data_IF_928560055521
#
_entry.id   IF_928560055521
#
_cell.length_a   1.000
_cell.length_b   1.000
_cell.length_c   1.000
_cell.angle_alpha   90.00
_cell.angle_beta   90.00
_cell.angle_gamma   90.00
#
_symmetry.space_group_name_H-M   'P 1'
#
loop_
_entity.id
_entity.type
_entity.pdbx_description
1 polymer ?
#
# COMPACT_ATOMS: atom_id res chain seq x y z
N UNK A 1 7.88 8.51 13.95
CA UNK A 1 8.12 8.90 12.59
C UNK A 1 7.66 8.29 11.01
N UNK A 2 7.48 7.31 11.05
CA UNK A 2 6.97 6.41 10.14
C UNK A 2 5.71 6.55 10.05
N UNK A 3 5.20 6.18 11.41
CA UNK A 3 3.57 6.35 11.19
C UNK A 3 2.83 7.66 10.98
N UNK A 4 3.52 8.78 10.99
CA UNK A 4 3.52 10.16 10.56
C UNK A 4 3.95 10.15 9.08
N UNK A 5 4.94 9.44 8.69
CA UNK A 5 5.13 9.40 7.47
C UNK A 5 4.09 9.27 6.54
N UNK A 6 3.95 7.85 7.11
CA UNK A 6 2.83 7.05 6.04
C UNK A 6 1.33 7.26 6.38
N UNK A 7 1.02 8.00 7.22
CA UNK A 7 -0.23 8.54 7.45
C UNK A 7 -0.59 9.73 6.70
N UNK A 8 0.51 10.98 6.50
CA UNK A 8 0.50 12.08 5.18
C UNK A 8 0.52 11.37 4.31
N UNK A 9 0.86 10.41 3.72
CA UNK A 9 1.12 9.88 2.71
C UNK A 9 -0.15 9.07 1.80
N UNK A 10 -1.05 8.44 3.36
CA UNK A 10 -2.16 8.31 3.02
C UNK A 10 -3.31 9.15 2.21
N UNK A 11 -3.85 8.51 0.84
CA UNK A 11 -4.39 9.38 -0.13
C UNK A 11 -5.89 8.91 -0.09
N UNK A 12 -6.56 7.37 -0.06
CA UNK A 12 -7.37 6.69 -0.14
C UNK A 12 -8.47 6.87 0.68
N UNK A 13 -7.90 7.30 2.03
CA UNK A 13 -8.93 7.29 3.50
C UNK A 13 -9.22 9.02 3.10
N UNK A 14 -8.52 10.18 3.38
CA UNK A 14 -8.44 11.01 3.14
C UNK A 14 -9.38 11.74 1.71
N UNK A 15 -9.49 10.76 0.94
CA UNK A 15 -9.98 10.82 -0.59
C UNK A 15 -11.49 10.70 -0.81
N UNK A 16 -11.68 9.36 -0.19
CA UNK A 16 -13.29 9.30 -0.12
C UNK A 16 -14.00 9.64 1.11
N UNK A 17 -13.42 10.21 2.50
CA UNK A 17 -13.84 11.06 3.10
C UNK A 17 -14.11 12.17 3.09
N UNK A 18 -12.55 13.20 2.30
CA UNK A 18 -13.05 14.28 2.13
C UNK A 18 -13.51 15.02 1.20
N UNK A 19 -13.60 14.22 0.20
CA UNK A 19 -13.91 14.71 -0.76
C UNK A 19 -15.33 15.24 -1.10
N UNK A 20 -15.97 15.03 -0.79
CA UNK A 20 -17.92 14.97 -0.24
C UNK A 20 -17.84 16.52 0.05
N UNK A 21 -17.00 16.48 1.03
CA UNK A 21 -16.81 18.26 2.53
C UNK A 21 -15.99 19.15 1.40
N UNK A 22 -15.27 19.01 0.72
CA UNK A 22 -14.27 20.03 0.14
C UNK A 22 -13.14 19.78 1.01
N UNK A 23 -12.59 19.05 1.79
CA UNK A 23 -11.67 18.62 2.88
C UNK A 23 -10.31 18.10 2.21
N UNK A 24 -9.44 19.07 1.93
CA UNK A 24 -8.39 18.61 0.99
C UNK A 24 -6.58 18.75 1.72
N UNK A 25 -6.30 17.81 1.75
CA UNK A 25 -5.33 16.95 2.26
C UNK A 25 -4.43 17.00 1.05
N UNK A 26 -2.68 17.53 1.22
CA UNK A 26 -1.63 17.52 0.22
C UNK A 26 -1.99 16.08 -0.66
N UNK A 27 -2.07 15.01 -0.43
CA UNK A 27 -2.29 13.38 -1.01
C UNK A 27 -3.24 13.66 -2.19
N UNK A 28 -4.66 14.38 -1.59
CA UNK A 28 -5.70 14.55 -2.41
C UNK A 28 -5.39 15.65 -3.53
N UNK A 29 -4.54 16.79 -3.06
CA UNK A 29 -4.79 17.72 -3.82
C UNK A 29 -3.87 17.37 -5.12
N UNK A 30 -2.22 16.71 -5.03
CA UNK A 30 -1.77 16.21 -5.75
C UNK A 30 -2.57 14.61 -6.41
N UNK A 31 -3.05 14.36 -6.44
CA UNK A 31 -4.11 13.10 -7.09
C UNK A 31 -5.33 14.01 -8.19
N UNK A 32 -6.06 14.99 -7.24
CA UNK A 32 -6.61 15.77 -8.51
C UNK A 32 -5.57 16.66 -9.36
N UNK A 33 -4.76 17.23 -9.20
CA UNK A 33 -4.18 17.94 -9.89
C UNK A 33 -3.14 17.70 -11.33
N UNK A 34 -3.19 15.57 -10.99
CA UNK A 34 -2.78 15.13 -12.11
C UNK A 34 -3.87 14.58 -12.42
N UNK A 35 -4.83 14.18 -12.24
CA UNK A 35 -6.30 13.66 -12.95
C UNK A 35 -7.37 14.13 -13.46
N UNK A 36 -7.65 15.42 -12.87
CA UNK A 36 -8.85 16.27 -12.60
C UNK A 36 -8.89 16.82 -14.52
N UNK A 37 -10.01 17.39 -14.85
CA UNK A 37 -10.36 18.33 -16.15
C UNK A 37 -9.35 19.59 -15.87
N UNK A 38 -9.03 20.02 -14.88
CA UNK A 38 -8.07 20.99 -14.88
C UNK A 38 -6.56 20.29 -14.45
N UNK A 39 -6.28 19.67 -15.01
CA UNK A 39 -4.55 18.89 -14.49
C UNK A 39 -4.01 19.87 -15.22
N UNK A 40 -3.17 19.92 -13.91
CA UNK A 40 -2.19 21.06 -13.54
C UNK A 40 -0.73 19.92 -13.38
N UNK A 41 -0.02 19.09 -14.28
CA UNK A 41 1.25 18.20 -13.82
C UNK A 41 2.00 19.06 -13.14
N UNK A 42 2.44 19.96 -13.64
CA UNK A 42 3.47 20.89 -12.91
C UNK A 42 3.17 20.86 -11.51
N UNK A 43 1.80 22.00 -11.04
CA UNK A 43 1.49 22.01 -9.40
C UNK A 43 1.78 20.73 -8.85
N UNK A 44 1.21 19.45 -9.53
CA UNK A 44 0.92 18.18 -8.94
C UNK A 44 2.68 17.89 -8.86
N UNK A 45 3.26 17.76 -9.73
CA UNK A 45 4.99 17.57 -9.33
C UNK A 45 5.35 18.44 -8.43
N UNK A 46 4.96 19.66 -8.29
CA UNK A 46 5.98 20.42 -7.72
C UNK A 46 5.48 19.91 -6.16
N UNK A 47 3.92 20.13 -6.01
CA UNK A 47 3.49 19.48 -4.49
C UNK A 47 4.07 17.64 -4.15
N UNK A 48 4.28 17.18 -5.05
CA UNK A 48 5.00 15.70 -4.83
C UNK A 48 6.23 15.99 -4.70
N UNK A 49 7.08 16.65 -5.00
CA UNK A 49 8.39 16.95 -4.46
C UNK A 49 8.34 17.50 -2.91
N UNK A 50 7.43 18.65 -2.71
CA UNK A 50 7.71 18.96 -1.97
C UNK A 50 7.69 17.82 -0.30
N UNK A 51 6.22 17.11 -1.06
CA UNK A 51 5.99 16.08 0.16
C UNK A 51 7.15 14.86 0.08
N UNK A 52 7.74 14.60 -1.12
CA UNK A 52 8.84 13.72 -0.67
C UNK A 52 10.04 14.57 -0.08
N UNK A 53 10.08 15.80 -0.01
CA UNK A 53 11.10 16.48 0.60
C UNK A 53 11.01 16.57 1.85
N UNK A 54 9.78 16.87 2.06
CA UNK A 54 9.51 16.76 4.10
C UNK A 54 9.69 15.17 4.41
N UNK A 55 9.24 14.11 3.17
CA UNK A 55 9.46 12.54 3.79
C UNK A 55 10.96 12.13 3.91
N UNK A 56 12.03 12.74 3.20
CA UNK A 56 13.15 12.47 3.07
C UNK A 56 13.67 13.13 3.94
N UNK A 57 13.37 14.12 4.85
CA UNK A 57 13.81 15.07 5.76
C UNK A 57 13.51 14.56 7.17
N UNK A 58 12.36 13.68 7.75
CA UNK A 58 11.64 13.09 8.59
C UNK A 58 12.38 11.30 8.46
N UNK A 59 12.45 10.72 7.28
CA UNK A 59 13.35 9.47 7.48
C UNK A 59 15.01 9.71 7.76
N UNK A 60 15.51 11.08 7.54
CA UNK A 60 16.77 11.29 7.48
C UNK A 60 17.00 11.45 9.24
N UNK A 61 15.86 12.03 10.11
CA UNK A 61 15.96 12.52 11.34
C UNK A 61 15.76 11.47 11.86
N UNK A 62 14.89 10.44 11.43
CA UNK A 62 14.71 8.99 12.31
C UNK A 62 16.13 8.60 12.22
N UNK A 63 16.24 7.99 11.08
CA UNK A 63 17.80 7.34 11.12
C UNK A 63 19.24 8.03 12.04
N UNK A 64 18.78 9.26 12.26
CA UNK A 64 20.23 9.99 12.90
C UNK A 64 19.82 9.51 14.82
N UNK A 65 18.37 9.40 14.68
CA UNK A 65 17.93 9.14 16.25
C UNK A 65 18.08 8.04 16.51
N UNK A 66 18.36 6.92 15.66
CA UNK A 66 18.14 4.99 15.60
C UNK A 66 19.43 4.55 15.40
N UNK A 67 20.67 5.34 14.79
CA UNK A 67 21.62 4.72 13.97
C UNK A 67 23.06 4.68 15.24
N UNK A 68 22.50 5.43 16.45
CA UNK A 68 23.31 5.69 17.82
C UNK A 68 22.86 4.24 18.66
N UNK A 69 21.67 3.96 18.53
CA UNK A 69 21.08 2.46 19.22
C UNK A 69 21.53 1.36 18.78
N UNK A 70 22.70 0.96 19.90
CA UNK A 70 22.87 -0.53 19.50
C UNK A 70 21.43 -1.40 19.90
N UNK A 71 20.91 -2.10 19.18
CA UNK A 71 19.80 -3.02 19.27
C UNK A 71 20.74 -3.87 19.79
N UNK A 72 20.78 -4.69 20.77
CA UNK A 72 21.03 -6.14 21.16
C UNK A 72 19.99 -7.20 20.58
N UNK A 73 19.93 -7.17 18.94
CA UNK A 73 19.05 -7.94 18.41
C UNK A 73 19.17 -9.81 19.49
N UNK A 74 18.30 -10.03 20.41
CA UNK A 74 18.55 -11.02 20.58
C UNK A 74 17.55 -12.04 18.97
N UNK A 75 19.23 -12.11 18.23
CA UNK A 75 19.16 -13.52 17.28
C UNK A 75 18.32 -14.36 17.65
N UNK A 76 17.47 -14.36 16.72
CA UNK A 76 16.29 -15.46 16.53
C UNK A 76 16.74 -17.06 17.01
N UNK A 77 18.07 -17.26 17.63
CA UNK A 77 17.53 -18.62 18.20
C UNK A 77 16.58 -19.08 19.59
N UNK A 78 15.32 -19.34 19.16
CA UNK A 78 14.80 -19.82 19.74
C UNK A 78 13.60 -18.49 20.87
N UNK A 79 13.08 -17.81 19.80
CA UNK A 79 11.68 -16.95 20.52
C UNK A 79 11.07 -17.78 21.47
N UNK A 80 11.60 -18.09 22.67
CA UNK A 80 10.63 -18.76 23.46
C UNK A 80 9.83 -17.78 24.41
N UNK A 81 8.25 -17.49 23.64
CA UNK A 81 7.82 -16.32 24.65
C UNK A 81 7.38 -17.06 26.20
N UNK A 82 8.01 -16.16 27.41
CA UNK A 82 7.71 -16.31 28.52
C UNK A 82 6.28 -15.77 28.36
N UNK A 83 5.35 -17.24 28.20
CA UNK A 83 4.17 -17.24 28.34
C UNK A 83 3.71 -16.55 30.14
N UNK A 84 3.50 -15.07 30.57
CA UNK A 84 2.64 -14.88 31.34
C UNK A 84 0.93 -15.63 31.44
N UNK A 85 1.29 -16.06 32.42
CA UNK A 85 -0.01 -16.88 33.46
C UNK A 85 -0.85 -16.13 33.76
N UNK A 86 -2.03 -15.50 32.41
CA UNK A 86 -3.03 -14.82 33.22
C UNK A 86 -4.18 -15.15 34.33
N UNK A 87 -4.35 -16.69 34.33
CA UNK A 87 -4.92 -17.09 35.24
C UNK A 87 -6.60 -17.04 34.83
N UNK A 88 -7.22 -16.53 35.57
CA UNK A 88 -8.46 -16.19 34.74
C UNK A 88 -8.99 -15.01 34.17
N UNK A 89 -7.71 -14.33 34.71
CA UNK A 89 -7.65 -12.87 33.53
C UNK A 89 -7.56 -13.30 31.76
N UNK A 90 -7.33 -14.31 31.76
CA UNK A 90 -7.25 -15.18 30.52
C UNK A 90 -8.51 -14.50 29.53
N UNK A 91 -9.76 -14.95 30.21
CA UNK A 91 -10.71 -14.84 29.66
C UNK A 91 -11.21 -13.11 29.18
N UNK A 92 -11.01 -12.52 30.01
CA UNK A 92 -11.15 -10.33 29.93
C UNK A 92 -9.99 -10.66 28.79
N UNK A 93 -8.84 -10.66 29.17
CA UNK A 93 -8.07 -10.48 28.06
C UNK A 93 -8.45 -10.93 26.73
N UNK A 94 -8.84 -12.55 26.31
CA UNK A 94 -9.69 -12.98 25.32
C UNK A 94 -10.62 -12.03 24.73
N UNK A 95 -11.79 -11.93 25.84
CA UNK A 95 -12.72 -11.00 24.98
C UNK A 95 -12.25 -9.75 24.91
N UNK A 96 -11.25 -8.95 25.72
CA UNK A 96 -11.04 -7.60 25.25
C UNK A 96 -10.41 -8.12 23.46
N UNK A 97 -9.16 -8.74 23.21
CA UNK A 97 -8.83 -9.39 21.81
C UNK A 97 -10.03 -9.35 20.92
N UNK A 98 -10.77 -10.72 21.41
CA UNK A 98 -12.15 -10.53 20.37
C UNK A 98 -12.89 -9.18 20.05
N UNK A 99 -12.98 -8.23 21.04
CA UNK A 99 -13.95 -7.44 20.53
C UNK A 99 -13.38 -6.27 19.73
N UNK A 100 -11.93 -6.55 20.19
CA UNK A 100 -10.94 -5.52 19.42
C UNK A 100 -11.09 -6.24 17.51
N UNK A 101 -10.61 -7.37 17.34
CA UNK A 101 -10.59 -8.19 16.08
C UNK A 101 -11.82 -8.07 16.01
N UNK A 102 -12.93 -7.99 16.29
CA UNK A 102 -14.58 -7.76 15.84
C UNK A 102 -15.16 -6.49 15.07
N UNK A 103 -14.26 -5.21 16.19
CA UNK A 103 -14.49 -3.90 15.53
C UNK A 103 -13.83 -3.22 14.23
N UNK A 104 -12.47 -3.92 14.60
CA UNK A 104 -11.51 -3.61 13.34
C UNK A 104 -11.75 -4.04 12.73
N UNK A 105 -11.58 -5.66 12.81
CA UNK A 105 -11.98 -6.47 10.92
C UNK A 105 -13.22 -6.84 10.94
N UNK A 106 -13.52 -7.43 11.83
CA UNK A 106 -15.18 -8.48 11.51
C UNK A 106 -16.46 -7.25 11.14
N UNK A 107 -16.46 -6.14 11.36
CA UNK A 107 -17.65 -5.16 11.23
C UNK A 107 -17.09 -4.23 10.10
N UNK A 108 -16.03 -4.07 9.61
CA UNK A 108 -16.03 -3.39 8.23
C UNK A 108 -16.21 -4.57 7.21
N UNK A 109 -16.01 -5.58 7.06
CA UNK A 109 -15.96 -6.63 6.38
C UNK A 109 -17.49 -7.24 6.05
N UNK A 110 -18.41 -7.11 7.25
CA UNK A 110 -19.94 -7.33 7.40
C UNK A 110 -20.41 -6.18 6.87
N UNK A 111 -20.03 -5.10 6.98
CA UNK A 111 -20.34 -3.70 6.54
C UNK A 111 -20.39 -3.63 5.26
N UNK A 112 -19.33 -4.14 4.72
CA UNK A 112 -19.11 -4.25 3.02
C UNK A 112 -20.11 -5.39 2.10
N UNK A 113 -20.32 -6.59 3.11
CA UNK A 113 -21.28 -7.82 2.79
C UNK A 113 -22.69 -7.14 3.12
N UNK A 114 -23.10 -5.95 3.89
CA UNK A 114 -24.33 -5.97 3.69
C UNK A 114 -24.83 -4.81 2.59
N UNK A 115 -23.52 -3.66 2.34
CA UNK A 115 -24.15 -3.36 1.10
C UNK A 115 -23.76 -3.98 0.27
N UNK A 116 -23.07 -4.99 0.20
CA UNK A 116 -22.85 -5.82 -1.29
C UNK A 116 -24.63 -6.50 -1.85
N UNK A 117 -25.47 -6.72 -0.92
CA UNK A 117 -26.83 -6.97 -0.75
C UNK A 117 -27.63 -6.02 -1.62
N UNK A 118 -27.24 -4.67 -0.96
CA UNK A 118 -28.19 -3.84 -1.18
C UNK A 118 -27.66 -3.14 -2.68
N UNK A 119 -29.36 -3.26 -3.39
CA UNK A 119 -29.19 -3.01 -4.98
C UNK A 119 -28.47 -1.31 -5.33
N UNK A 120 -29.39 -0.54 -4.21
CA UNK A 120 -28.25 0.85 -4.17
C UNK A 120 -28.59 0.83 -2.93
N UNK A 121 -27.22 1.67 -2.23
CA UNK A 121 -26.53 1.97 -0.94
C UNK A 121 -27.41 3.56 -0.47
N UNK A 122 -28.39 3.44 0.75
CA UNK A 122 -28.55 4.67 0.83
C UNK A 122 -27.81 4.96 2.17
N UNK A 123 -27.15 4.66 2.72
CA UNK A 123 -26.65 5.03 4.11
C UNK A 123 -27.59 4.26 5.53
N UNK A 124 -28.69 3.58 5.10
CA UNK A 124 -28.97 2.67 5.95
C UNK A 124 -29.65 1.64 5.57
N UNK A 125 -29.49 0.58 6.54
CA UNK A 125 -29.66 -1.20 6.20
C UNK A 125 -31.47 -1.23 6.43
N UNK A 126 -31.59 -1.58 5.18
CA UNK A 126 -32.81 -1.89 5.21
C UNK A 126 -33.01 -3.78 4.97
N UNK A 127 -33.29 -4.35 5.57
CA UNK A 127 -33.61 -5.74 5.32
C UNK A 127 -34.83 -6.22 4.21
N UNK A 128 -35.80 -5.25 3.86
CA UNK A 128 -36.32 -5.37 2.59
C UNK A 128 -35.71 -5.23 1.49
N UNK A 129 -34.64 -4.58 1.01
CA UNK A 129 -33.85 -3.90 0.28
C UNK A 129 -32.79 -4.84 0.23
N UNK A 130 -33.00 -6.66 0.84
CA UNK A 130 -31.71 -7.01 0.53
C UNK A 130 -31.82 -8.04 -0.58
N UNK A 131 -31.17 -8.04 -2.05
CA UNK A 131 -31.46 -8.59 -3.14
C UNK A 131 -29.83 -9.36 -3.61
N UNK A 132 -29.77 -10.26 -4.57
CA UNK A 132 -28.52 -10.76 -4.87
C UNK A 132 -28.40 -10.33 -6.37
N UNK A 133 -29.25 -9.06 -6.98
CA UNK A 133 -28.94 -8.60 -8.17
C UNK A 133 -27.34 -7.64 -8.24
N UNK A 134 -26.83 -6.97 -7.65
CA UNK A 134 -25.57 -6.84 -7.96
C UNK A 134 -24.17 -8.33 -7.97
N UNK A 135 -24.92 -9.19 -7.40
CA UNK A 135 -23.61 -10.05 -8.05
C UNK A 135 -24.17 -10.70 -9.70
N UNK A 136 -25.69 -10.79 -9.47
CA UNK A 136 -26.47 -11.73 -10.82
C UNK A 136 -25.96 -10.41 -11.67
N UNK A 137 -25.69 -9.28 -11.50
CA UNK A 137 -25.41 -8.21 -12.60
C UNK A 137 -24.01 -8.20 -12.98
N UNK A 138 -23.14 -8.48 -11.85
CA UNK A 138 -21.51 -8.93 -12.43
C UNK A 138 -20.75 -9.59 -12.68
N UNK A 139 -21.43 -11.07 -12.45
CA UNK A 139 -21.49 -12.46 -12.95
C UNK A 139 -22.16 -13.34 -14.58
N UNK A 140 -23.24 -12.34 -14.46
CA UNK A 140 -24.29 -13.03 -15.85
C UNK A 140 -24.58 -12.12 -16.91
N UNK A 141 -24.89 -11.03 -15.93
CA UNK A 141 -25.90 -9.83 -17.47
C UNK A 141 -24.88 -8.99 -17.63
N UNK A 142 -24.29 -9.94 -18.80
CA UNK A 142 -23.09 -8.73 -20.13
C UNK A 142 -23.97 -7.43 -20.49
N UNK A 143 -23.07 -6.78 -19.74
CA UNK A 143 -23.44 -5.42 -20.61
C UNK A 143 -22.09 -4.44 -20.33
N UNK A 144 -21.53 -3.88 -21.89
CA UNK A 144 -20.34 -3.36 -21.84
C UNK A 144 -20.15 -2.03 -21.00
N UNK A 145 -20.81 -1.73 -20.99
CA UNK A 145 -21.10 -0.05 -20.02
C UNK A 145 -20.52 -0.03 -18.56
N UNK A 146 -20.90 -1.54 -17.66
CA UNK A 146 -20.88 -1.80 -16.67
C UNK A 146 -20.11 -2.81 -16.03
N UNK A 147 -19.82 -3.88 -16.63
CA UNK A 147 -19.21 -5.37 -16.09
C UNK A 147 -17.82 -5.13 -16.72
N UNK A 148 -17.18 -4.37 -18.06
CA UNK A 148 -15.90 -4.29 -18.74
C UNK A 148 -15.19 -3.24 -17.64
N UNK A 149 -15.28 -2.64 -17.23
CA UNK A 149 -13.99 -2.16 -16.18
C UNK A 149 -14.43 -3.11 -14.78
N UNK A 150 -14.96 -3.65 -14.10
CA UNK A 150 -15.02 -4.38 -12.99
C UNK A 150 -14.55 -5.74 -13.39
N UNK A 151 -14.54 -6.35 -14.46
CA UNK A 151 -13.93 -7.69 -14.61
C UNK A 151 -12.75 -7.41 -15.21
N UNK A 152 -12.47 -6.60 -16.26
CA UNK A 152 -11.23 -6.48 -16.52
C UNK A 152 -10.11 -6.33 -15.26
N UNK A 153 -10.99 -5.58 -14.35
CA UNK A 153 -10.13 -4.69 -12.97
C UNK A 153 -9.24 -6.02 -12.24
N UNK A 154 -10.73 -7.13 -12.14
CA UNK A 154 -10.36 -7.94 -11.20
C UNK A 154 -8.91 -9.51 -12.21
N UNK A 155 -9.51 -9.24 -13.60
CA UNK A 155 -8.30 -9.98 -14.10
C UNK A 155 -7.12 -9.13 -14.45
N UNK A 156 -7.29 -7.62 -14.51
CA UNK A 156 -6.03 -6.78 -14.07
C UNK A 156 -5.14 -6.94 -13.29
N UNK A 157 -6.06 -6.90 -11.86
CA UNK A 157 -5.56 -7.18 -10.66
C UNK A 157 -4.97 -8.55 -10.37
N UNK A 158 -5.11 -9.86 -11.15
CA UNK A 158 -4.74 -10.67 -10.91
C UNK A 158 -3.02 -10.98 -11.96
N UNK A 159 -3.48 -10.50 -13.35
CA UNK A 159 -2.47 -10.75 -13.93
C UNK A 159 -1.04 -9.68 -13.19
N UNK A 160 -1.30 -8.27 -12.48
CA UNK A 160 -0.44 -7.81 -12.14
C UNK A 160 -0.03 -7.82 -10.67
N UNK A 161 -0.86 -9.06 -9.74
CA UNK A 161 -0.47 -9.55 -8.49
C UNK A 161 0.65 -10.68 -9.02
N UNK A 162 0.42 -11.25 -9.85
CA UNK A 162 0.74 -12.82 -9.96
C UNK A 162 1.86 -12.05 -10.94
N UNK A 163 2.13 -11.36 -12.03
CA UNK A 163 3.68 -10.78 -12.75
C UNK A 163 4.67 -9.84 -11.75
N UNK A 164 3.76 -9.01 -11.29
CA UNK A 164 4.16 -7.80 -10.35
C UNK A 164 5.21 -8.26 -9.25
N UNK A 165 4.08 -9.57 -8.61
CA UNK A 165 4.89 -10.01 -7.62
C UNK A 165 5.79 -11.19 -7.67
N UNK A 166 6.12 -11.83 -9.26
CA UNK A 166 6.82 -12.86 -9.72
C UNK A 166 8.02 -12.04 -9.55
N UNK A 167 8.28 -10.95 -10.45
CA UNK A 167 9.22 -9.82 -10.98
C UNK A 167 9.93 -9.37 -9.63
N UNK A 168 9.14 -8.35 -8.97
CA UNK A 168 9.70 -8.06 -8.20
C UNK A 168 10.71 -9.14 -7.10
N UNK A 169 10.37 -10.33 -7.11
CA UNK A 169 10.88 -11.41 -6.62
C UNK A 169 12.18 -11.91 -6.92
N UNK A 170 11.96 -11.98 -8.40
CA UNK A 170 13.09 -12.64 -8.87
C UNK A 170 14.05 -11.29 -8.72
N UNK A 171 13.90 -9.73 -9.04
CA UNK A 171 14.73 -9.01 -8.50
C UNK A 171 15.48 -9.01 -7.30
N UNK A 172 14.39 -9.31 -7.14
CA UNK A 172 14.56 -8.91 -5.28
C UNK A 172 16.08 -10.87 -4.68
N UNK A 173 15.90 -11.64 -4.65
CA UNK A 173 16.77 -12.27 -4.79
C UNK A 173 17.90 -12.14 -5.71
N UNK A 174 17.81 -11.69 -6.77
CA UNK A 174 19.06 -11.38 -7.77
C UNK A 174 20.10 -10.11 -6.57
N UNK A 175 19.16 -9.10 -6.86
CA UNK A 175 19.93 -8.09 -6.24
C UNK A 175 20.27 -8.32 -4.22
N UNK A 176 19.72 -9.21 -3.99
CA UNK A 176 20.05 -9.52 -2.62
C UNK A 176 20.93 -10.19 -2.42
N UNK A 177 21.45 -10.99 -3.35
CA UNK A 177 22.61 -12.03 -3.07
C UNK A 177 23.90 -11.46 -3.74
N UNK A 178 23.76 -10.45 -4.88
CA UNK A 178 24.66 -9.22 -5.34
C UNK A 178 25.19 -8.32 -3.67
N UNK A 179 24.50 -8.04 -3.21
CA UNK A 179 24.70 -7.12 -2.18
C UNK A 179 25.15 -8.37 -0.87
N UNK A 180 24.84 -9.28 -1.15
CA UNK A 180 26.00 -10.23 0.34
C UNK A 180 26.99 -10.50 -0.68
N UNK A 181 26.89 -10.60 -1.73
CA UNK A 181 28.39 -11.57 -2.25
C UNK A 181 29.66 -10.38 -2.77
N UNK A 182 28.88 -8.88 -2.74
CA UNK A 182 29.49 -8.20 -3.00
C UNK A 182 30.57 -7.24 -1.84
N UNK A 183 31.25 -7.19 -1.06
CA UNK A 183 31.94 -6.52 -0.33
C UNK A 183 32.34 -5.18 -0.78
N UNK A 184 32.01 -3.87 -0.11
CA UNK A 184 32.44 -2.81 -0.66
C UNK A 184 31.70 -1.40 -0.72
N UNK A 185 32.23 -0.56 -1.00
CA UNK A 185 31.39 0.40 -1.71
C UNK A 185 29.80 0.47 -2.02
N UNK A 186 30.37 -0.93 -3.46
CA UNK A 186 29.21 -1.15 -4.37
C UNK A 186 28.29 -1.78 -3.84
N UNK A 187 28.48 -2.80 -2.67
CA UNK A 187 26.96 -3.23 -1.96
C UNK A 187 26.76 -2.42 -1.10
N UNK A 188 27.14 -1.66 -0.62
CA UNK A 188 26.41 -0.33 -0.04
C UNK A 188 25.52 0.36 -0.73
N UNK A 189 25.91 1.49 -2.06
CA UNK A 189 25.14 1.90 -2.52
C UNK A 189 23.89 1.18 -3.23
N UNK A 190 24.21 -0.50 -3.99
CA UNK A 190 22.88 -1.12 -4.09
C UNK A 190 21.91 -1.16 -3.37
N UNK A 191 22.24 -1.54 -1.66
CA UNK A 191 21.04 -1.60 -0.88
C UNK A 191 20.87 -0.34 -0.62
N UNK A 192 21.09 0.81 -0.72
CA UNK A 192 20.93 2.05 -0.42
C UNK A 192 19.90 2.38 -2.03
N UNK A 193 20.20 2.07 -3.47
CA UNK A 193 18.96 2.28 -4.10
C UNK A 193 17.93 1.50 -4.39
N UNK A 194 18.37 -0.01 -3.51
CA UNK A 194 16.79 -0.50 -3.01
C UNK A 194 16.80 0.02 -2.28
N UNK A 195 16.57 0.82 -1.41
CA UNK A 195 15.46 1.70 -0.43
C UNK A 195 15.14 2.82 -0.64
N UNK A 196 15.41 3.17 -1.45
CA UNK A 196 14.88 4.81 -2.51
C UNK A 196 13.46 4.45 -2.31
N UNK A 197 12.80 3.17 -2.89
CA UNK A 197 11.24 3.41 -3.06
C UNK A 197 10.44 3.53 -1.58
N UNK A 198 11.02 3.35 -0.54
CA UNK A 198 10.67 3.26 0.67
C UNK A 198 10.23 4.40 0.99
N UNK A 199 11.32 5.03 0.64
CA UNK A 199 10.93 6.39 1.14
C UNK A 199 9.80 7.29 0.64
N UNK A 200 9.60 6.78 -0.54
CA UNK A 200 8.94 8.05 -1.32
C UNK A 200 6.71 7.42 -0.91
N UNK A 201 6.17 8.61 -0.27
CA UNK A 201 4.85 7.99 -0.20
C UNK A 201 4.19 7.85 -1.47
N UNK A 202 3.41 7.03 -1.18
CA UNK A 202 2.37 6.00 -2.65
C UNK A 202 2.61 7.21 -3.72
N UNK A 203 1.68 8.10 -3.42
CA UNK A 203 1.51 9.06 -4.16
C UNK A 203 2.43 10.11 -4.77
N UNK A 204 3.39 9.93 -4.30
CA UNK A 204 4.43 11.10 -4.96
C UNK A 204 5.08 9.77 -5.69
N UNK A 205 5.30 8.87 -5.63
CA UNK A 205 5.89 7.89 -6.19
C UNK A 205 4.97 7.69 -7.85
N UNK A 206 3.79 7.52 -7.19
CA UNK A 206 2.70 7.25 -8.45
C UNK A 206 3.09 8.46 -9.34
N UNK A 207 2.74 9.31 -8.82
CA UNK A 207 3.21 10.93 -9.66
C UNK A 207 4.34 10.91 -10.33
N UNK A 208 5.41 10.39 -10.09
CA UNK A 208 6.75 10.37 -10.86
C UNK A 208 6.28 9.57 -11.59
N UNK A 209 6.00 8.65 -11.80
CA UNK A 209 5.61 7.50 -12.88
C UNK A 209 4.71 8.10 -13.84
N UNK A 210 3.78 8.76 -13.72
CA UNK A 210 2.81 9.01 -14.48
C UNK A 210 3.63 10.38 -15.21
N UNK A 211 4.37 11.14 -14.49
CA UNK A 211 5.03 12.35 -15.08
C UNK A 211 5.84 11.80 -16.52
N UNK A 212 6.98 10.50 -15.99
CA UNK A 212 7.80 10.10 -16.32
C UNK A 212 7.00 9.14 -17.95
N UNK A 213 6.05 8.51 -17.81
CA UNK A 213 5.53 7.87 -18.86
C UNK A 213 4.06 8.53 -19.43
N UNK A 214 4.02 9.54 -19.16
CA UNK A 214 2.27 9.93 -19.84
C UNK A 214 2.51 10.77 -21.02
N UNK A 215 3.96 11.03 -21.33
CA UNK A 215 4.37 10.59 -23.12
C UNK A 215 4.76 9.63 -23.81
N UNK A 216 4.67 8.21 -23.50
CA UNK A 216 5.31 7.49 -24.07
C UNK A 216 4.06 6.42 -24.05
N UNK A 217 4.04 5.70 -25.18
CA UNK A 217 3.08 4.63 -25.31
C UNK A 217 2.52 3.49 -24.47
N UNK A 218 3.37 3.66 -23.28
CA UNK A 218 3.31 3.03 -22.07
C UNK A 218 1.88 3.62 -20.99
N UNK A 219 1.94 4.71 -21.08
CA UNK A 219 0.46 5.59 -20.70
C UNK A 219 -0.87 4.80 -20.83
N UNK A 220 -1.87 4.44 -20.19
CA UNK A 220 -3.15 3.97 -20.40
C UNK A 220 -3.12 2.91 -20.71
N UNK A 221 -1.71 1.81 -20.37
CA UNK A 221 -1.74 0.66 -19.97
C UNK A 221 -1.41 -0.01 -19.17
N UNK A 222 -1.67 -1.79 -18.79
CA UNK A 222 -1.32 -2.18 -17.71
C UNK A 222 0.38 -2.33 -17.20
N UNK A 223 1.12 -2.01 -18.09
CA UNK A 223 2.60 -2.04 -17.81
C UNK A 223 2.84 -0.45 -17.03
N UNK A 224 2.31 0.49 -16.71
CA UNK A 224 2.31 1.61 -16.22
C UNK A 224 2.48 1.28 -14.33
N UNK A 225 0.95 0.37 -14.18
CA UNK A 225 0.73 -0.44 -12.70
C UNK A 225 1.71 -1.22 -12.68
N UNK A 226 2.25 -2.43 -13.46
CA UNK A 226 3.18 -3.08 -13.27
C UNK A 226 4.29 -2.73 -12.56
N UNK A 227 4.96 -1.87 -13.84
CA UNK A 227 6.36 -0.79 -13.34
C UNK A 227 6.29 -0.12 -11.93
N UNK A 228 4.47 0.62 -11.48
CA UNK A 228 4.75 1.22 -9.81
C UNK A 228 4.61 0.65 -9.00
N UNK A 229 3.80 -1.05 -9.30
CA UNK A 229 3.94 -2.62 -8.52
C UNK A 229 5.51 -2.43 -8.44
N UNK A 230 6.33 -3.21 -9.11
CA UNK A 230 7.71 -3.28 -8.72
C UNK A 230 8.25 -2.60 -7.91
N UNK A 231 8.30 -1.55 -8.44
CA UNK A 231 9.20 -0.64 -7.80
C UNK A 231 8.86 -0.05 -6.46
N UNK A 232 7.31 -0.11 -6.26
CA UNK A 232 6.90 0.31 -4.73
C UNK A 232 7.21 -0.80 -3.62
N UNK A 233 6.71 -1.98 -4.33
CA UNK A 233 6.85 -3.23 -3.57
C UNK A 233 8.45 -4.44 -3.71
N UNK A 234 8.84 -3.86 -4.12
CA UNK A 234 10.24 -4.41 -4.46
C UNK A 234 11.05 -4.28 -2.97
N UNK A 235 11.34 -3.48 -2.49
CA UNK A 235 12.13 -3.07 -1.38
C UNK A 235 11.50 -4.15 -0.17
N UNK A 236 10.07 -4.50 -0.10
CA UNK A 236 9.84 -5.27 0.73
C UNK A 236 10.28 -6.68 0.85
N UNK A 237 10.60 -7.17 -0.46
CA UNK A 237 11.28 -8.87 -1.17
C UNK A 237 12.13 -8.52 -0.83
N UNK A 238 13.42 -7.11 -0.98
CA UNK A 238 14.44 -7.86 -1.33
C UNK A 238 15.00 -7.59 0.79
N UNK A 239 14.30 -7.15 1.84
CA UNK A 239 14.69 -7.37 2.86
C UNK A 239 14.27 -8.32 3.45
N UNK A 240 12.69 -9.19 2.84
CA UNK A 240 12.89 -10.41 3.75
C UNK A 240 13.79 -11.35 3.38
N UNK A 241 13.89 -11.30 1.66
CA UNK A 241 14.62 -12.43 1.20
C UNK A 241 16.39 -12.33 2.04
N UNK A 242 16.85 -10.78 1.98
CA UNK A 242 17.87 -10.60 2.89
C UNK A 242 18.11 -11.21 4.23
N UNK A 243 16.94 -11.01 5.05
CA UNK A 243 17.10 -11.58 6.54
C UNK A 243 17.17 -12.93 6.43
N UNK A 244 16.89 -13.72 5.37
CA UNK A 244 17.06 -15.19 5.29
C UNK A 244 18.02 -15.82 5.01
N UNK A 245 19.18 -14.73 3.67
CA UNK A 245 20.40 -15.16 3.51
C UNK A 245 21.19 -14.76 4.75
N UNK A 246 21.48 -13.88 5.69
CA UNK A 246 22.11 -13.43 6.87
C UNK A 246 22.04 -14.52 8.00
N UNK A 247 20.52 -15.72 7.87
CA UNK A 247 20.83 -16.20 9.02
C UNK A 247 21.26 -17.92 8.25
#
# INVERSE_FOLDING_TARGET
IIVFVTSAGEFGVPFKLGAPYGWETLTTQIFTKAVSEQANTYMGSAMSMTLGVITAIFIWVQRRIIAPREYTTVTGKGFRPNLIDLGRWKWAALGYNAFYIFVTVVLPIFSILVVSLHNVWVGKIIPADFTTLNYERILFFWTPTVIQPATNGILNSFILAISGSTIAMILAVILSFQIHRRRGRFGGLLDFLCAVPVGFPGIVLGMGILIVYIKTPIYGTLWILLLGYVTRFFPYGQRNVASVMLA
#
